data_IF_595345932972
#
_entry.id   IF_595345932972
#
_cell.length_a   1.000
_cell.length_b   1.000
_cell.length_c   1.000
_cell.angle_alpha   90.00
_cell.angle_beta   90.00
_cell.angle_gamma   90.00
#
_symmetry.space_group_name_H-M   'P 1'
#
loop_
_entity.id
_entity.type
_entity.pdbx_description
1 polymer ?
#
# COMPACT_ATOMS: atom_id res chain seq x y z
N UNK A 1 38.73 12.82 -3.68
CA UNK A 1 38.52 13.28 -4.64
C UNK A 1 37.23 13.33 -4.27
N UNK A 2 35.74 14.28 -4.29
CA UNK A 2 34.38 13.74 -4.45
C UNK A 2 33.74 12.59 -5.41
N UNK A 3 33.66 12.22 -5.08
CA UNK A 3 33.34 11.00 -6.46
C UNK A 3 31.87 11.54 -6.68
N UNK A 4 31.77 12.23 -8.24
CA UNK A 4 30.22 12.90 -8.71
C UNK A 4 30.03 11.70 -9.41
N UNK A 5 28.52 11.29 -8.88
CA UNK A 5 27.83 10.51 -9.98
C UNK A 5 26.58 11.44 -10.41
N UNK A 6 26.42 10.71 -11.60
CA UNK A 6 24.95 11.71 -12.50
C UNK A 6 23.90 10.56 -12.50
N UNK A 7 22.48 10.30 -12.04
CA UNK A 7 21.78 10.20 -12.52
C UNK A 7 20.42 10.57 -13.31
N UNK A 8 19.38 9.69 -13.88
CA UNK A 8 18.70 10.43 -14.84
C UNK A 8 17.08 10.05 -13.63
N UNK A 9 17.23 10.00 -12.64
CA UNK A 9 16.36 9.71 -11.63
C UNK A 9 16.93 8.92 -10.26
N UNK A 10 16.87 9.70 -9.14
CA UNK A 10 17.09 9.44 -7.61
C UNK A 10 15.46 8.99 -7.04
N UNK A 11 15.70 7.97 -6.57
CA UNK A 11 14.30 7.77 -5.66
C UNK A 11 14.75 7.32 -4.05
N UNK A 12 14.56 7.94 -3.63
CA UNK A 12 14.11 8.23 -2.12
C UNK A 12 13.23 6.96 -1.39
N UNK A 13 13.45 6.18 -0.88
CA UNK A 13 12.87 4.91 0.00
C UNK A 13 12.85 4.13 -0.81
N UNK A 14 13.34 2.57 -0.41
CA UNK A 14 13.80 1.49 -0.71
C UNK A 14 12.55 0.20 -0.32
N UNK A 15 11.12 0.68 0.20
CA UNK A 15 10.12 -0.22 0.64
C UNK A 15 9.31 -0.64 -1.00
N UNK A 16 8.35 -1.04 -0.93
CA UNK A 16 7.93 -1.75 -1.83
C UNK A 16 7.31 -0.43 -3.33
N UNK A 17 7.35 0.84 -2.64
CA UNK A 17 6.95 1.44 -3.83
C UNK A 17 8.22 2.40 -4.51
N UNK A 18 9.03 2.56 -3.73
CA UNK A 18 10.26 2.81 -4.81
C UNK A 18 11.09 1.90 -5.64
N UNK A 19 10.79 0.69 -4.49
CA UNK A 19 11.85 -0.50 -5.93
C UNK A 19 10.91 -1.31 -6.68
N UNK A 20 9.45 -0.78 -6.72
CA UNK A 20 8.51 -1.06 -7.88
C UNK A 20 8.58 0.21 -8.95
N UNK A 21 9.01 1.26 -8.47
CA UNK A 21 9.01 2.41 -9.47
C UNK A 21 10.64 1.92 -10.11
N UNK A 22 11.36 1.60 -9.10
CA UNK A 22 12.63 1.51 -9.96
C UNK A 22 12.77 0.44 -11.08
N UNK A 23 11.99 -0.50 -10.92
CA UNK A 23 11.64 -1.94 -11.57
C UNK A 23 10.80 -1.60 -12.66
N UNK A 24 9.99 -0.92 -12.41
CA UNK A 24 8.74 -0.42 -13.25
C UNK A 24 9.80 0.38 -14.74
N UNK A 25 10.58 1.37 -14.08
CA UNK A 25 10.89 2.36 -15.29
C UNK A 25 12.04 1.52 -15.75
N UNK A 26 12.96 0.18 -15.38
CA UNK A 26 14.09 -0.15 -16.03
C UNK A 26 13.44 -1.09 -16.96
N UNK A 27 12.79 -1.68 -16.66
CA UNK A 27 11.56 -2.95 -17.86
C UNK A 27 11.39 -1.53 -19.00
N UNK A 28 10.49 -0.54 -18.43
CA UNK A 28 9.44 0.58 -19.79
C UNK A 28 10.93 0.93 -20.66
N UNK A 29 11.89 1.48 -19.78
CA UNK A 29 13.19 1.68 -20.63
C UNK A 29 14.50 0.85 -21.45
N UNK A 30 14.18 -0.28 -21.04
CA UNK A 30 15.03 -1.64 -21.23
C UNK A 30 16.26 -1.19 -20.88
N UNK A 31 16.42 -0.68 -19.32
CA UNK A 31 17.73 -0.50 -18.35
C UNK A 31 18.55 0.63 -19.08
N UNK A 32 18.15 1.34 -19.72
CA UNK A 32 18.55 2.61 -20.35
C UNK A 32 18.74 3.83 -19.47
N UNK A 33 17.43 3.72 -17.92
CA UNK A 33 17.49 5.28 -17.60
C UNK A 33 18.59 4.62 -16.12
N UNK A 34 19.35 5.61 -16.12
CA UNK A 34 20.30 5.29 -14.60
C UNK A 34 19.75 5.85 -13.13
N UNK A 35 19.24 5.07 -12.91
CA UNK A 35 18.58 5.16 -11.13
C UNK A 35 19.65 4.53 -10.22
N UNK A 36 19.58 5.96 -9.45
CA UNK A 36 20.00 5.13 -7.48
C UNK A 36 18.92 5.25 -6.89
N UNK A 37 18.53 4.45 -6.01
CA UNK A 37 17.46 3.98 -4.99
C UNK A 37 18.58 4.05 -3.30
N UNK A 38 18.00 5.52 -3.12
CA UNK A 38 18.28 5.55 -1.37
C UNK A 38 17.74 4.96 -0.51
N UNK A 39 17.89 4.33 0.63
CA UNK A 39 17.54 3.71 1.09
C UNK A 39 18.17 3.84 3.26
N UNK A 40 17.31 4.40 3.85
CA UNK A 40 18.06 4.80 5.41
C UNK A 40 18.17 3.80 5.69
N UNK A 41 17.74 2.71 5.75
CA UNK A 41 17.60 1.46 6.81
C UNK A 41 18.59 -0.05 5.96
N UNK A 42 19.31 -0.88 6.34
CA UNK A 42 19.73 -1.66 5.95
C UNK A 42 18.82 -2.53 5.92
N UNK A 43 19.03 -3.58 4.48
CA UNK A 43 17.86 -4.82 4.58
C UNK A 43 17.79 -5.36 5.56
N UNK A 44 16.58 -5.81 6.24
CA UNK A 44 16.79 -6.15 7.74
C UNK A 44 16.83 -8.07 7.23
N UNK A 45 17.57 -8.74 7.65
CA UNK A 45 17.47 -9.95 7.66
C UNK A 45 17.18 -10.79 8.63
N UNK A 46 16.19 -10.10 9.16
CA UNK A 46 15.10 -10.47 10.22
C UNK A 46 14.10 -11.73 9.78
N UNK A 47 14.06 -12.80 10.00
CA UNK A 47 13.99 -13.74 9.57
C UNK A 47 11.91 -13.78 10.73
N UNK A 48 11.67 -13.05 10.68
CA UNK A 48 9.80 -13.26 10.81
C UNK A 48 9.38 -13.65 9.90
N UNK A 49 9.77 -14.73 9.87
CA UNK A 49 9.03 -15.53 8.64
C UNK A 49 7.51 -16.61 9.27
N UNK A 50 6.56 -16.70 9.02
CA UNK A 50 5.48 -17.37 9.80
C UNK A 50 4.77 -16.31 10.81
N UNK A 51 4.14 -16.81 11.82
CA UNK A 51 3.16 -16.86 12.61
C UNK A 51 3.17 -14.34 12.92
N UNK A 52 4.28 -13.81 12.59
CA UNK A 52 5.07 -12.81 12.93
C UNK A 52 4.76 -11.86 11.97
N UNK A 53 4.69 -12.48 10.48
CA UNK A 53 4.31 -11.77 9.08
C UNK A 53 3.95 -9.93 8.98
N UNK A 54 3.88 -9.49 8.85
CA UNK A 54 3.14 -7.95 8.71
C UNK A 54 3.04 -8.53 6.79
N UNK A 55 1.64 -8.19 6.75
CA UNK A 55 0.85 -8.83 5.44
C UNK A 55 0.04 -7.71 4.92
N UNK A 56 0.15 -7.50 3.52
CA UNK A 56 -0.86 -6.52 2.73
C UNK A 56 -1.22 -6.97 1.96
N UNK A 57 -2.55 -6.63 1.56
CA UNK A 57 -3.37 -6.84 0.78
C UNK A 57 -3.41 -6.25 -0.91
N UNK A 58 -3.02 -6.96 -1.61
CA UNK A 58 -2.77 -6.09 -2.67
C UNK A 58 -4.32 -6.37 -3.81
N UNK A 59 -4.76 -5.46 -4.10
CA UNK A 59 -5.93 -5.82 -5.26
C UNK A 59 -5.85 -6.30 -6.09
N UNK A 60 -7.02 -6.75 -7.59
CA UNK A 60 -6.52 -7.68 -8.66
C UNK A 60 -5.84 -6.43 -9.94
N UNK A 61 -6.26 -5.22 -9.59
CA UNK A 61 -5.47 -4.04 -10.49
C UNK A 61 -3.94 -3.84 -9.94
N UNK A 62 -3.77 -4.35 -8.49
CA UNK A 62 -2.46 -4.18 -8.44
C UNK A 62 -1.38 -5.07 -8.53
N UNK A 63 -2.09 -6.40 -8.71
CA UNK A 63 -1.50 -7.86 -9.44
C UNK A 63 -0.81 -7.53 -10.62
N UNK A 64 -2.45 -7.40 -10.93
CA UNK A 64 -1.94 -6.68 -13.01
C UNK A 64 -1.07 -5.96 -13.37
N UNK A 65 -0.89 -4.77 -12.33
CA UNK A 65 0.24 -4.10 -12.85
C UNK A 65 1.48 -4.64 -12.29
N UNK A 66 1.86 -5.58 -11.39
CA UNK A 66 2.90 -6.00 -11.55
C UNK A 66 3.46 -7.16 -12.22
N UNK A 67 2.34 -7.60 -12.57
CA UNK A 67 2.75 -8.86 -14.03
C UNK A 67 2.96 -8.01 -15.18
N UNK A 68 2.69 -7.28 -15.12
CA UNK A 68 2.94 -6.27 -16.30
C UNK A 68 4.34 -5.53 -16.49
N UNK A 69 5.03 -5.52 -15.11
CA UNK A 69 6.62 -5.39 -14.79
C UNK A 69 7.50 -6.59 -15.39
N UNK A 70 8.35 -6.83 -16.71
CA UNK A 70 9.06 -7.78 -16.97
C UNK A 70 10.57 -7.58 -16.83
N UNK A 71 10.78 -8.96 -15.88
CA UNK A 71 12.37 -8.90 -15.39
C UNK A 71 13.32 -9.48 -16.50
N UNK A 72 14.53 -9.34 -16.69
CA UNK A 72 16.02 -9.68 -17.40
C UNK A 72 15.49 -11.10 -17.73
N UNK A 73 15.27 -11.88 -16.82
CA UNK A 73 14.78 -13.54 -16.59
C UNK A 73 13.66 -13.89 -17.45
N UNK A 74 12.93 -12.58 -18.09
CA UNK A 74 11.84 -12.81 -18.78
C UNK A 74 10.81 -13.69 -17.96
N UNK A 75 10.55 -13.15 -16.65
CA UNK A 75 9.51 -13.75 -15.82
C UNK A 75 8.82 -12.18 -15.35
N UNK A 76 7.02 -11.92 -15.11
CA UNK A 76 7.03 -10.84 -14.58
C UNK A 76 7.54 -10.74 -13.33
N UNK A 77 7.66 -9.63 -12.60
CA UNK A 77 7.24 -9.60 -11.02
C UNK A 77 6.31 -10.14 -10.40
N UNK A 78 4.89 -10.26 -10.96
CA UNK A 78 3.62 -10.90 -10.39
C UNK A 78 3.95 -12.25 -10.14
N UNK A 79 4.69 -13.07 -11.35
CA UNK A 79 4.92 -14.46 -11.07
C UNK A 79 6.14 -15.01 -10.32
N UNK A 80 6.80 -14.19 -9.97
CA UNK A 80 7.99 -14.00 -8.83
C UNK A 80 7.27 -14.04 -7.31
N UNK A 81 6.34 -13.21 -7.43
CA UNK A 81 5.35 -12.63 -6.41
C UNK A 81 4.48 -13.91 -5.75
N UNK A 82 3.59 -14.29 -6.98
CA UNK A 82 2.46 -14.89 -6.79
C UNK A 82 2.49 -16.57 -6.05
N UNK A 83 3.84 -16.87 -5.96
CA UNK A 83 4.06 -18.50 -5.39
C UNK A 83 3.85 -18.05 -3.52
N UNK A 84 4.45 -16.58 -3.54
CA UNK A 84 4.16 -16.11 -2.12
C UNK A 84 3.31 -15.61 -1.47
N UNK A 85 2.47 -15.42 -2.27
CA UNK A 85 1.04 -14.85 -2.25
C UNK A 85 -0.16 -15.79 -2.31
N UNK A 86 -1.09 -15.11 -0.74
CA UNK A 86 -2.49 -15.92 -0.73
C UNK A 86 -3.63 -15.63 -1.37
N UNK A 87 -4.00 -15.82 -1.97
CA UNK A 87 -5.70 -15.37 -3.03
C UNK A 87 -6.50 -14.93 -2.39
N UNK A 88 -7.31 -13.89 -2.92
CA UNK A 88 -8.80 -13.47 -2.10
C UNK A 88 -9.29 -13.80 -2.95
N UNK A 89 -10.34 -14.89 -2.89
CA UNK A 89 -11.72 -14.82 -4.32
C UNK A 89 -13.02 -14.66 -3.79
N UNK A 90 -13.03 -14.74 -2.14
CA UNK A 90 -14.18 -14.14 -1.64
C UNK A 90 -13.80 -12.85 -0.63
N UNK A 91 -15.05 -11.92 -0.33
CA UNK A 91 -14.58 -11.03 0.50
C UNK A 91 -16.33 -10.80 1.27
N UNK A 92 -15.87 -11.09 2.48
CA UNK A 92 -17.16 -11.25 3.31
C UNK A 92 -16.93 -10.12 4.23
N UNK A 93 -18.20 -9.08 3.42
CA UNK A 93 -18.46 -7.69 4.57
C UNK A 93 -20.04 -7.76 5.61
N UNK A 94 -19.66 -7.57 6.93
CA UNK A 94 -20.86 -7.66 7.61
C UNK A 94 -20.78 -6.91 9.20
N UNK A 95 -21.78 -6.52 9.43
CA UNK A 95 -22.37 -5.78 10.54
C UNK A 95 -22.41 -6.15 12.17
N UNK A 96 -21.51 -5.86 12.67
CA UNK A 96 -21.71 -6.45 14.34
C UNK A 96 -22.73 -6.38 14.78
N UNK A 97 -24.11 -7.00 15.11
CA UNK A 97 -25.11 -7.04 15.80
C UNK A 97 -26.36 -7.07 14.68
N UNK A 98 -26.34 -6.57 13.05
CA UNK A 98 -26.79 -6.62 12.72
C UNK A 98 -27.09 -7.87 11.30
N UNK A 99 -28.22 -8.02 10.99
CA UNK A 99 -28.35 -8.69 9.41
C UNK A 99 -27.60 -8.22 8.10
N UNK A 100 -27.13 -7.32 7.86
CA UNK A 100 -26.46 -6.42 6.84
C UNK A 100 -25.52 -7.48 6.11
N UNK A 101 -25.30 -8.49 5.45
CA UNK A 101 -24.34 -9.34 5.09
C UNK A 101 -24.13 -9.25 3.23
N UNK A 102 -23.22 -8.68 2.82
CA UNK A 102 -22.26 -8.24 1.42
C UNK A 102 -21.11 -9.37 1.46
N UNK A 103 -21.61 -10.13 0.12
CA UNK A 103 -20.37 -11.02 -0.49
C UNK A 103 -20.06 -10.77 -1.97
N UNK A 104 -18.63 -10.75 -2.33
CA UNK A 104 -18.30 -10.74 -3.64
C UNK A 104 -17.33 -12.06 -3.65
N UNK A 105 -17.67 -12.50 -4.87
CA UNK A 105 -16.89 -13.71 -5.38
C UNK A 105 -16.11 -13.10 -6.22
N UNK A 106 -15.16 -13.90 -7.09
CA UNK A 106 -14.50 -13.74 -8.15
C UNK A 106 -14.34 -13.89 -9.35
N UNK A 107 -15.89 -14.77 -9.42
CA UNK A 107 -16.72 -15.32 -10.66
C UNK A 107 -17.75 -14.08 -10.90
N UNK A 108 -17.75 -12.95 -9.58
CA UNK A 108 -19.23 -12.30 -10.66
C UNK A 108 -18.73 -11.00 -11.04
N UNK A 109 -17.54 -11.31 -10.88
CA UNK A 109 -16.30 -10.54 -11.76
C UNK A 109 -15.56 -11.35 -12.65
N UNK A 110 -15.07 -11.05 -14.07
CA UNK A 110 -14.04 -12.07 -14.82
C UNK A 110 -12.95 -12.37 -13.97
N UNK A 111 -12.49 -12.31 -13.02
CA UNK A 111 -11.38 -12.30 -12.52
C UNK A 111 -11.25 -13.92 -12.06
N UNK A 112 -10.02 -14.35 -11.56
CA UNK A 112 -9.44 -16.03 -11.09
C UNK A 112 -9.28 -15.38 -9.14
N UNK A 113 -9.38 -13.96 -9.29
CA UNK A 113 -9.33 -13.53 -7.44
C UNK A 113 -9.50 -12.42 -7.66
N UNK A 114 -10.13 -11.61 -6.02
CA UNK A 114 -10.33 -10.31 -6.51
C UNK A 114 -9.10 -9.38 -5.88
N UNK A 115 -7.82 -10.25 -5.18
CA UNK A 115 -6.46 -9.84 -5.05
C UNK A 115 -6.03 -10.84 -4.16
N UNK A 116 -4.72 -10.71 -3.58
CA UNK A 116 -4.07 -11.37 -2.78
C UNK A 116 -3.30 -10.42 -1.39
N UNK A 117 -3.39 -11.53 -0.80
CA UNK A 117 -2.46 -11.19 0.51
C UNK A 117 -0.75 -11.84 0.42
N UNK A 118 0.17 -10.71 0.67
CA UNK A 118 1.96 -10.93 0.34
C UNK A 118 1.89 -10.52 1.91
N UNK A 119 3.30 -11.43 2.50
CA UNK A 119 4.16 -10.84 3.50
C UNK A 119 5.09 -10.09 2.79
N UNK A 120 5.13 -8.68 3.77
CA UNK A 120 6.27 -7.51 3.41
C UNK A 120 7.41 -7.93 3.06
N UNK A 121 7.68 -8.94 3.93
CA UNK A 121 9.69 -9.46 4.08
C UNK A 121 9.57 -10.17 2.88
N UNK A 122 8.80 -10.96 2.42
CA UNK A 122 9.04 -12.23 0.99
C UNK A 122 9.39 -11.01 -0.06
N UNK A 123 8.13 -10.18 -0.40
CA UNK A 123 7.97 -9.02 -1.08
C UNK A 123 9.67 -8.19 -1.13
N UNK A 124 10.10 -7.93 0.23
CA UNK A 124 10.79 -7.41 -0.22
C UNK A 124 12.45 -7.72 -0.47
N UNK A 125 12.46 -9.27 0.12
CA UNK A 125 13.19 -9.88 -0.51
C UNK A 125 13.32 -10.48 -2.25
N UNK A 126 11.99 -10.77 -2.91
CA UNK A 126 11.71 -10.65 -4.24
C UNK A 126 12.54 -9.53 -5.07
N UNK A 127 11.68 -8.18 -4.61
CA UNK A 127 12.06 -6.83 -5.01
C UNK A 127 13.46 -6.50 -5.32
N UNK A 128 14.25 -6.81 -3.82
CA UNK A 128 16.01 -6.58 -4.22
C UNK A 128 16.50 -7.41 -5.03
N UNK A 129 16.11 -8.68 -5.22
CA UNK A 129 16.40 -9.72 -5.71
C UNK A 129 16.16 -9.49 -7.66
N UNK A 130 15.04 -8.75 -7.47
CA UNK A 130 14.73 -8.61 -9.32
C UNK A 130 15.95 -7.06 -9.70
N UNK A 131 15.84 -6.27 -8.52
CA UNK A 131 16.53 -4.98 -8.60
C UNK A 131 18.28 -5.32 -8.96
N UNK A 132 18.64 -6.42 -8.34
CA UNK A 132 19.77 -7.14 -8.19
C UNK A 132 20.27 -7.70 -10.05
N UNK A 133 19.30 -7.29 -10.92
CA UNK A 133 19.20 -7.79 -12.08
C UNK A 133 19.88 -6.90 -13.15
N UNK A 134 19.68 -5.81 -12.37
CA UNK A 134 19.59 -4.43 -13.61
C UNK A 134 20.69 -3.76 -13.44
N UNK A 135 21.39 -3.77 -14.17
CA UNK A 135 22.90 -2.88 -13.85
C UNK A 135 22.84 -1.65 -13.57
N UNK A 136 21.59 -1.20 -14.11
CA UNK A 136 21.04 0.65 -14.02
C UNK A 136 20.93 0.83 -13.12
N UNK A 137 20.65 0.34 -12.14
CA UNK A 137 19.86 0.72 -10.73
C UNK A 137 20.93 0.30 -9.61
N UNK A 138 21.67 1.71 -9.52
CA UNK A 138 22.51 1.64 -8.05
C UNK A 138 22.05 1.68 -6.63
N UNK A 139 21.75 0.61 -5.98
CA UNK A 139 21.20 0.57 -4.40
C UNK A 139 21.60 0.83 -3.08
N UNK A 140 21.33 1.99 -2.78
CA UNK A 140 22.40 2.73 -1.42
C UNK A 140 21.31 2.00 -0.30
N UNK A 141 21.92 1.22 0.40
CA UNK A 141 21.59 0.79 2.00
C UNK A 141 22.05 0.23 2.91
N UNK A 142 22.75 0.58 3.83
CA UNK A 142 21.89 1.95 4.39
C UNK A 142 22.58 3.16 4.25
N UNK A 143 22.00 4.27 3.87
CA UNK A 143 22.44 5.75 3.56
C UNK A 143 22.01 7.08 4.22
N UNK A 144 22.38 7.98 4.46
CA UNK A 144 21.86 9.03 4.71
C UNK A 144 21.72 9.97 4.15
N UNK A 145 20.63 11.12 3.81
CA UNK A 145 20.84 12.39 3.25
C UNK A 145 20.98 12.93 4.36
N UNK A 146 21.96 13.74 3.78
CA UNK A 146 22.39 15.08 4.89
C UNK A 146 21.98 16.24 4.15
N UNK A 147 21.40 16.76 2.85
CA UNK A 147 21.25 17.81 1.92
C UNK A 147 20.04 17.61 1.25
N UNK A 148 19.47 18.22 0.15
CA UNK A 148 18.94 17.80 -0.89
C UNK A 148 18.45 19.75 -1.31
N UNK A 149 19.66 20.12 -2.50
CA UNK A 149 19.68 21.08 -3.31
C UNK A 149 18.64 21.22 -4.87
N UNK A 150 18.01 22.04 -4.79
CA UNK A 150 17.49 22.48 -6.14
C UNK A 150 17.92 23.54 -7.06
N UNK A 151 18.53 23.34 -8.40
CA UNK A 151 19.42 23.62 -9.17
C UNK A 151 18.35 23.79 -10.49
N UNK A 152 18.49 24.91 -11.05
CA UNK A 152 17.75 24.88 -12.31
C UNK A 152 17.33 23.79 -13.51
N UNK A 153 18.59 23.25 -13.25
CA UNK A 153 18.56 22.43 -14.56
C UNK A 153 18.58 20.52 -13.67
N UNK A 154 18.97 20.58 -12.31
CA UNK A 154 19.24 19.33 -11.71
C UNK A 154 18.90 19.16 -10.18
N UNK A 155 19.00 18.08 -9.60
CA UNK A 155 19.08 18.71 -8.07
C UNK A 155 20.50 17.71 -7.73
N UNK A 156 21.24 18.42 -6.82
CA UNK A 156 22.02 17.91 -6.07
C UNK A 156 21.56 16.98 -4.83
N UNK A 157 22.30 16.11 -4.21
CA UNK A 157 22.21 15.22 -2.80
C UNK A 157 23.18 15.26 -2.42
N UNK A 158 23.34 15.71 -0.83
CA UNK A 158 25.00 15.30 -0.52
C UNK A 158 24.53 14.27 0.72
N UNK A 159 25.47 13.09 0.71
CA UNK A 159 25.14 11.88 1.88
C UNK A 159 26.00 12.01 3.06
N UNK A 160 25.89 11.59 3.89
CA UNK A 160 26.60 11.66 4.81
C UNK A 160 27.77 10.96 5.07
N UNK A 161 28.09 10.36 4.43
CA UNK A 161 29.22 10.12 4.25
C UNK A 161 30.46 10.26 2.70
N UNK A 162 30.02 11.71 2.69
CA UNK A 162 30.78 12.57 1.92
C UNK A 162 30.53 12.43 0.35
N UNK A 163 29.87 11.30 -0.03
CA UNK A 163 28.85 11.66 -1.96
C UNK A 163 28.32 12.39 -1.38
N UNK A 164 28.23 12.80 -3.53
CA UNK A 164 27.45 13.96 -3.83
C UNK A 164 27.23 13.11 -5.22
N UNK A 165 25.53 13.28 -5.16
CA UNK A 165 25.05 13.00 -6.50
C UNK A 165 23.84 13.84 -6.87
N UNK A 166 24.07 13.99 -8.34
CA UNK A 166 22.95 14.63 -9.32
C UNK A 166 21.78 14.11 -10.00
N UNK A 167 21.01 14.43 -10.35
CA UNK A 167 19.72 13.75 -10.70
C UNK A 167 18.99 14.74 -11.84
N UNK A 168 18.72 14.35 -12.85
CA UNK A 168 17.26 15.48 -13.47
C UNK A 168 15.86 15.54 -12.52
N UNK A 169 15.51 14.47 -12.17
CA UNK A 169 14.18 14.72 -11.06
C UNK A 169 14.39 13.57 -9.61
N UNK A 170 13.79 14.18 -8.61
CA UNK A 170 14.44 13.33 -7.39
C UNK A 170 12.38 12.75 -7.05
N UNK A 171 12.86 11.61 -6.25
CA UNK A 171 11.40 11.11 -6.59
C UNK A 171 11.28 10.54 -4.68
N UNK A 172 10.30 10.96 -3.97
CA UNK A 172 10.01 10.92 -2.83
C UNK A 172 8.90 9.61 -2.67
N UNK A 173 9.47 8.50 -1.87
CA UNK A 173 8.93 7.31 -1.38
C UNK A 173 9.05 6.81 -0.19
N UNK A 174 9.38 7.98 0.42
CA UNK A 174 10.32 7.95 2.06
C UNK A 174 8.92 7.82 3.13
N UNK A 175 8.13 7.42 2.55
CA UNK A 175 6.51 7.72 3.57
C UNK A 175 6.21 9.08 4.57
N UNK A 176 5.48 9.08 5.32
CA UNK A 176 4.65 10.05 5.48
C UNK A 176 5.35 11.07 6.18
N UNK A 177 6.68 10.52 6.68
CA UNK A 177 7.51 12.10 7.44
C UNK A 177 8.40 12.33 6.03
N UNK A 178 8.05 12.60 4.66
CA UNK A 178 9.01 12.29 3.68
C UNK A 178 10.29 13.48 3.91
N UNK A 179 11.38 13.46 3.87
CA UNK A 179 12.37 14.26 3.38
C UNK A 179 12.49 15.24 2.53
N UNK A 180 12.22 14.51 1.04
CA UNK A 180 12.38 14.67 -0.33
C UNK A 180 10.76 16.08 0.15
N UNK A 181 9.71 15.12 0.36
CA UNK A 181 8.53 16.44 0.65
C UNK A 181 8.92 18.08 1.36
N UNK A 182 9.73 17.77 2.77
CA UNK A 182 10.00 18.49 3.20
C UNK A 182 11.37 19.07 2.42
N UNK A 183 12.08 18.91 1.55
CA UNK A 183 13.58 19.71 1.03
C UNK A 183 12.40 20.38 -0.02
N UNK A 184 11.64 20.10 -0.65
CA UNK A 184 11.12 20.42 -1.72
C UNK A 184 9.94 21.66 -1.00
N UNK A 185 9.32 21.54 0.49
CA UNK A 185 8.74 22.61 0.55
C UNK A 185 7.25 22.59 -0.01
N UNK A 186 7.21 20.98 0.26
CA UNK A 186 5.60 20.44 -0.06
C UNK A 186 4.92 20.12 1.10
N UNK A 187 3.88 20.81 1.44
CA UNK A 187 3.20 20.84 2.91
C UNK A 187 2.00 19.33 3.02
N UNK A 188 2.77 18.42 4.20
CA UNK A 188 1.86 17.56 4.49
C UNK A 188 1.20 17.71 6.05
N UNK A 189 0.13 17.50 5.30
CA UNK A 189 -0.68 17.94 6.23
C UNK A 189 -1.99 16.58 6.91
N UNK A 190 -1.88 16.52 8.42
CA UNK A 190 -2.98 15.93 8.59
C UNK A 190 -4.60 16.28 8.53
N UNK A 191 -5.01 16.05 7.44
CA UNK A 191 -6.75 16.36 6.90
C UNK A 191 -7.60 15.57 8.30
N UNK A 192 -7.70 14.58 8.33
CA UNK A 192 -8.16 13.76 9.21
C UNK A 192 -7.50 12.75 10.33
N UNK A 193 -8.05 13.48 11.66
CA UNK A 193 -7.68 11.88 13.00
C UNK A 193 -8.72 10.92 12.89
N UNK A 194 -8.87 10.14 12.94
CA UNK A 194 -10.14 9.12 13.17
C UNK A 194 -9.69 8.66 14.18
N UNK A 195 -9.20 9.16 15.28
CA UNK A 195 -9.05 8.60 16.57
C UNK A 195 -9.30 7.39 16.90
N UNK A 196 -8.31 6.53 16.19
CA UNK A 196 -8.48 5.08 16.16
C UNK A 196 -6.97 4.24 15.65
N UNK A 197 -6.60 3.28 16.13
CA UNK A 197 -5.58 2.29 16.25
C UNK A 197 -5.36 1.61 15.73
N UNK A 198 -5.09 1.13 14.74
CA UNK A 198 -5.10 -0.34 13.91
C UNK A 198 -4.14 -1.63 15.01
N UNK A 199 -4.93 -2.63 15.47
CA UNK A 199 -3.67 -3.56 16.10
C UNK A 199 -3.61 -4.60 14.72
N UNK A 200 -2.41 -5.10 14.89
CA UNK A 200 -1.95 -6.05 14.03
C UNK A 200 -1.22 -6.94 14.02
N UNK A 201 -1.68 -7.95 13.67
CA UNK A 201 -1.55 -9.70 14.17
C UNK A 201 -1.68 -10.62 13.41
N UNK A 202 -1.45 -11.65 13.53
CA UNK A 202 -1.86 -12.94 12.75
C UNK A 202 -2.74 -14.22 13.89
N UNK A 203 -3.14 -14.43 12.93
CA UNK A 203 -4.50 -15.63 14.36
C UNK A 203 -4.20 -16.93 12.97
N UNK A 204 -4.21 -17.87 14.14
CA UNK A 204 -4.07 -19.03 13.95
C UNK A 204 -5.83 -19.70 14.34
N UNK A 205 -6.49 -20.08 13.31
CA UNK A 205 -8.20 -20.30 13.04
C UNK A 205 -8.47 -21.65 12.96
N UNK A 206 -9.28 -22.30 13.21
CA UNK A 206 -9.36 -23.76 13.69
C UNK A 206 -9.70 -24.05 12.19
N UNK A 207 -11.41 -23.29 11.65
CA UNK A 207 -11.58 -23.68 10.31
C UNK A 207 -10.30 -23.33 9.14
N UNK A 208 -10.62 -24.29 7.68
CA UNK A 208 -10.07 -23.40 6.85
C UNK A 208 -10.62 -22.09 6.30
N UNK A 209 -10.14 -20.80 6.12
CA UNK A 209 -10.79 -19.74 5.87
C UNK A 209 -11.29 -19.46 4.12
N UNK A 210 -11.19 -20.84 3.38
CA UNK A 210 -11.36 -20.74 1.78
C UNK A 210 -11.05 -19.74 1.03
N UNK A 211 -9.71 -19.34 1.02
CA UNK A 211 -8.91 -18.07 0.05
C UNK A 211 -10.32 -16.54 0.66
N UNK A 212 -11.08 -16.67 2.40
CA UNK A 212 -11.95 -15.91 2.09
C UNK A 212 -11.63 -14.58 3.13
N UNK A 213 -11.66 -13.15 2.62
CA UNK A 213 -11.19 -12.18 3.50
C UNK A 213 -12.64 -11.95 4.13
N UNK A 214 -11.89 -11.37 5.56
CA UNK A 214 -13.44 -10.97 5.91
C UNK A 214 -13.01 -9.23 6.43
N UNK A 215 -14.53 -8.23 6.26
CA UNK A 215 -14.37 -7.63 6.43
C UNK A 215 -15.44 -6.75 7.55
N UNK A 216 -15.42 -6.93 8.50
CA UNK A 216 -16.26 -6.59 9.99
C UNK A 216 -16.48 -5.77 10.92
N UNK A 217 -17.66 -4.29 10.37
CA UNK A 217 -17.35 -3.00 11.00
C UNK A 217 -18.40 -3.47 12.66
N UNK A 218 -17.75 -2.89 13.40
CA UNK A 218 -17.82 -2.71 14.66
C UNK A 218 -18.02 -1.67 15.42
N UNK A 219 -18.79 -1.44 16.30
CA UNK A 219 -18.93 -0.17 16.85
C UNK A 219 -17.45 0.82 17.59
N UNK A 220 -16.21 -0.21 17.46
CA UNK A 220 -15.11 0.90 17.94
C UNK A 220 -14.62 1.08 16.20
N UNK A 221 -15.21 -0.03 15.43
CA UNK A 221 -14.31 0.40 13.73
C UNK A 221 -14.15 -0.65 13.28
N UNK A 222 -13.78 -0.80 11.95
CA UNK A 222 -14.07 -1.94 11.26
C UNK A 222 -12.34 -3.27 11.82
N UNK A 223 -12.50 -4.26 11.84
CA UNK A 223 -11.70 -5.67 12.08
C UNK A 223 -11.99 -6.64 10.43
N UNK A 224 -10.44 -6.62 10.17
CA UNK A 224 -10.45 -7.63 9.04
C UNK A 224 -9.36 -8.36 9.16
N UNK A 225 -9.91 -9.92 8.36
CA UNK A 225 -9.27 -10.77 8.78
C UNK A 225 -8.96 -11.58 7.44
N UNK A 226 -7.85 -11.12 7.10
CA UNK A 226 -7.49 -11.31 5.00
C UNK A 226 -6.12 -13.01 5.29
N UNK A 227 -6.89 -13.61 4.32
CA UNK A 227 -6.23 -15.13 4.67
C UNK A 227 -4.78 -15.00 3.83
N UNK A 228 -4.10 -15.70 4.90
CA UNK A 228 -2.76 -16.25 4.13
C UNK A 228 -2.66 -17.64 4.32
N UNK A 229 -1.53 -18.25 3.86
CA UNK A 229 -1.02 -19.80 3.89
C UNK A 229 -1.77 -20.55 5.37
N UNK A 230 -2.42 -21.88 4.83
CA UNK A 230 -2.77 -22.67 5.14
C UNK A 230 -3.68 -22.04 6.15
N UNK A 231 -3.62 -22.25 7.89
CA UNK A 231 -4.69 -21.71 8.48
C UNK A 231 -4.97 -20.29 9.47
N UNK A 232 -3.79 -19.49 8.60
CA UNK A 232 -3.39 -17.91 9.20
C UNK A 232 -4.15 -17.08 8.22
N UNK A 233 -4.61 -16.05 9.58
CA UNK A 233 -5.22 -15.38 9.01
C UNK A 233 -4.22 -14.01 9.46
N UNK A 234 -4.10 -12.62 8.38
CA UNK A 234 -3.31 -11.41 9.25
C UNK A 234 -5.18 -10.67 9.89
N UNK A 235 -4.55 -10.21 10.72
CA UNK A 235 -5.65 -9.80 11.44
C UNK A 235 -5.16 -7.57 11.92
N UNK A 236 -6.34 -7.09 11.01
CA UNK A 236 -6.42 -5.33 11.43
C UNK A 236 -7.43 -5.23 12.40
N UNK A 237 -7.33 -4.70 13.21
CA UNK A 237 -8.51 -4.32 13.92
C UNK A 237 -8.11 -2.78 14.76
N UNK A 238 -9.31 -1.91 14.03
CA UNK A 238 -9.30 -0.79 14.41
C UNK A 238 -9.92 -0.05 15.67
N UNK A 239 -9.53 0.30 16.81
CA UNK A 239 -10.11 0.53 18.10
C UNK A 239 -9.85 1.66 18.53
N UNK A 240 -10.48 2.61 19.51
CA UNK A 240 -10.49 3.87 20.06
C UNK A 240 -9.31 3.80 20.67
N UNK A 241 -9.30 2.63 21.96
CA UNK A 241 -7.99 2.62 22.43
C UNK A 241 -7.66 1.69 22.51
N UNK A 242 -6.18 1.07 22.14
CA UNK A 242 -5.41 -0.41 22.15
C UNK A 242 -5.16 -0.55 23.19
N UNK A 243 -5.10 0.59 24.48
CA UNK A 243 -3.85 0.33 25.83
C UNK A 243 -4.34 -0.55 26.36
N UNK A 244 -5.14 -1.83 26.81
CA UNK A 244 -6.40 -2.51 27.12
C UNK A 244 -5.42 -3.56 26.24
N UNK A 245 -6.12 -3.73 24.93
CA UNK A 245 -5.88 -5.07 24.46
C UNK A 245 -4.57 -5.35 23.83
N UNK A 246 -3.60 -4.26 24.33
CA UNK A 246 -1.93 -4.49 23.88
C UNK A 246 -1.51 -4.92 25.24
N UNK A 247 -2.26 -5.37 26.23
CA UNK A 247 -1.65 -5.30 27.25
C UNK A 247 -1.82 -7.12 27.86
N UNK A 248 -3.12 -7.64 26.86
CA UNK A 248 -3.81 -8.91 27.54
C UNK A 248 -2.60 -10.21 27.20
N UNK A 249 -3.32 -11.33 27.98
CA UNK A 249 -2.38 -12.29 27.94
C UNK A 249 -3.26 -12.70 26.71
N UNK A 250 -2.54 -13.57 25.69
CA UNK A 250 -3.21 -13.78 24.35
C UNK A 250 -4.70 -14.91 24.26
N UNK A 251 -4.36 -15.32 25.61
CA UNK A 251 -6.15 -16.16 25.73
C UNK A 251 -7.24 -15.11 25.88
N UNK A 252 -7.05 -14.32 26.64
CA UNK A 252 -7.74 -13.20 26.77
C UNK A 252 -8.42 -12.35 25.85
N UNK A 253 -6.62 -11.87 25.19
CA UNK A 253 -7.04 -11.31 23.65
C UNK A 253 -7.92 -12.07 22.62
N UNK A 254 -7.62 -12.85 22.46
CA UNK A 254 -8.37 -14.24 21.26
C UNK A 254 -9.82 -14.13 21.80
N UNK A 255 -9.83 -14.24 23.06
CA UNK A 255 -11.82 -14.51 23.67
C UNK A 255 -12.26 -13.09 23.34
N UNK A 256 -11.79 -11.59 23.60
CA UNK A 256 -12.43 -10.69 22.98
C UNK A 256 -12.04 -10.56 21.57
N UNK A 257 -11.59 -10.78 20.97
CA UNK A 257 -11.53 -11.14 19.51
C UNK A 257 -12.37 -11.57 18.74
N UNK A 258 -12.38 -13.00 19.23
CA UNK A 258 -14.07 -14.10 19.43
C UNK A 258 -15.23 -13.31 19.27
N UNK A 259 -15.74 -12.20 20.49
CA UNK A 259 -16.48 -11.96 20.41
C UNK A 259 -16.92 -10.72 19.54
N UNK A 260 -16.05 -10.08 18.84
CA UNK A 260 -16.57 -9.37 17.77
C UNK A 260 -16.27 -9.62 16.82
N UNK A 261 -15.58 -10.72 16.17
CA UNK A 261 -15.89 -11.33 15.04
C UNK A 261 -16.64 -12.58 14.58
N UNK A 262 -16.89 -13.57 15.96
CA UNK A 262 -17.94 -14.03 15.95
C UNK A 262 -17.24 -15.78 15.89
N UNK A 263 -17.66 -16.63 15.71
CA UNK A 263 -17.24 -18.06 14.94
C UNK A 263 -17.38 -18.72 13.55
N UNK A 264 -17.02 -17.87 12.69
CA UNK A 264 -17.47 -18.18 11.16
C UNK A 264 -16.34 -19.04 10.40
N UNK A 265 -14.86 -18.74 11.19
CA UNK A 265 -13.26 -19.12 11.30
C UNK A 265 -13.36 -20.52 12.44
N UNK A 266 -14.73 -21.13 13.18
CA UNK A 266 -14.30 -21.83 14.15
C UNK A 266 -13.51 -21.03 15.44
N UNK A 267 -12.92 -21.73 16.06
CA UNK A 267 -12.46 -21.10 17.47
C UNK A 267 -10.60 -20.31 16.92
N UNK A 268 -11.00 -19.17 17.33
CA UNK A 268 -9.21 -18.46 17.14
C UNK A 268 -8.04 -18.96 17.99
N UNK A 269 -7.21 -19.70 17.68
CA UNK A 269 -6.33 -20.53 18.82
C UNK A 269 -5.56 -19.88 19.02
N UNK A 270 -4.26 -19.05 18.16
CA UNK A 270 -3.64 -18.17 18.55
C UNK A 270 -3.05 -17.05 17.86
N UNK A 271 -2.56 -15.99 18.58
CA UNK A 271 -2.02 -15.14 18.06
C UNK A 271 -0.53 -14.59 18.40
N UNK A 272 -0.07 -14.10 17.51
CA UNK A 272 1.24 -13.50 16.88
C UNK A 272 1.46 -12.26 18.10
N UNK A 273 2.53 -11.52 18.16
CA UNK A 273 2.93 -10.57 18.72
C UNK A 273 2.40 -9.66 18.01
N UNK A 274 1.56 -8.57 18.78
CA UNK A 274 0.57 -7.66 18.64
C UNK A 274 1.26 -5.90 17.86
N UNK A 275 0.93 -5.39 16.98
CA UNK A 275 1.41 -3.93 17.10
C UNK A 275 0.50 -3.28 17.08
N UNK A 276 0.81 -1.89 17.28
CA UNK A 276 -0.60 -0.47 16.91
C UNK A 276 0.12 0.15 16.40
N UNK A 277 -1.02 0.88 15.75
CA UNK A 277 -0.28 1.98 14.35
C UNK A 277 -1.43 3.02 14.48
N UNK A 278 -1.31 4.42 15.04
CA UNK A 278 -2.35 5.25 15.19
C UNK A 278 -2.84 5.55 13.80
N UNK A 279 -3.94 6.00 13.29
CA UNK A 279 -4.72 5.90 12.21
C UNK A 279 -5.04 7.51 11.67
N UNK A 280 -4.63 7.74 10.68
CA UNK A 280 -4.82 9.31 10.26
C UNK A 280 -4.73 9.45 9.04
N UNK A 281 -5.29 10.43 8.08
CA UNK A 281 -5.13 10.75 6.81
C UNK A 281 -3.65 12.00 6.67
N UNK A 282 -3.23 11.87 6.33
CA UNK A 282 -2.13 12.37 5.50
C UNK A 282 -2.07 13.08 4.67
N UNK A 283 -2.18 13.65 3.88
CA UNK A 283 -2.32 14.31 2.57
C UNK A 283 -1.05 15.33 2.04
N UNK A 284 -0.16 15.17 1.11
CA UNK A 284 0.68 16.17 0.54
C UNK A 284 -0.41 17.17 -0.25
N UNK A 285 -0.04 18.54 -0.11
CA UNK A 285 -1.06 19.91 -0.65
C UNK A 285 -0.91 19.64 -2.39
N UNK A 286 0.64 19.09 -2.77
CA UNK A 286 0.82 19.12 -3.88
C UNK A 286 1.66 17.46 -4.13
N UNK A 287 1.83 16.89 -5.11
CA UNK A 287 2.40 15.97 -5.50
C UNK A 287 3.89 15.91 -6.20
N UNK A 288 4.26 17.28 -7.14
CA UNK A 288 4.62 17.30 -7.43
C UNK A 288 5.39 18.77 -6.71
N UNK A 289 6.97 19.06 -7.16
CA UNK A 289 7.42 20.60 -7.53
C UNK A 289 9.02 20.55 -8.40
N UNK A 290 9.34 21.66 -8.06
CA UNK A 290 10.57 21.91 -9.09
C UNK A 290 11.57 20.67 -9.17
N UNK A 291 11.64 19.57 -9.89
CA UNK A 291 12.28 18.69 -10.23
C UNK A 291 11.71 17.63 -8.76
N UNK A 292 10.76 17.44 -9.00
CA UNK A 292 10.04 16.27 -7.32
C UNK A 292 8.86 16.16 -7.46
N UNK A 293 8.86 14.67 -7.69
CA UNK A 293 7.37 13.79 -7.16
C UNK A 293 7.83 13.18 -6.55
N UNK A 294 6.10 12.68 -5.65
CA UNK A 294 6.11 11.99 -4.68
C UNK A 294 5.31 11.20 -4.90
N UNK A 295 5.70 9.80 -4.65
CA UNK A 295 4.34 8.48 -4.65
C UNK A 295 4.38 7.62 -2.98
N UNK A 296 2.66 7.14 -3.16
CA UNK A 296 2.64 6.25 -2.29
C UNK A 296 2.63 6.94 -0.88
N UNK A 297 2.96 6.64 0.44
CA UNK A 297 2.38 7.64 1.63
C UNK A 297 3.51 8.54 2.04
N UNK A 298 4.27 8.71 1.34
CA UNK A 298 5.20 10.39 0.28
C UNK A 298 3.97 11.29 0.29
N UNK A 299 3.36 11.11 -0.50
CA UNK A 299 1.78 11.53 -1.62
C UNK A 299 0.62 11.46 -0.12
N UNK A 300 0.36 10.50 0.62
CA UNK A 300 -0.39 9.94 1.12
C UNK A 300 -1.00 9.30 1.96
N UNK A 301 -1.25 9.11 3.25
CA UNK A 301 -1.85 8.02 3.69
C UNK A 301 -3.22 7.77 4.12
N UNK A 302 -4.00 6.64 3.85
CA UNK A 302 -5.01 6.70 4.05
C UNK A 302 -5.51 5.74 5.19
N UNK A 303 -6.87 5.70 5.44
CA UNK A 303 -6.95 4.70 6.41
C UNK A 303 -7.07 2.88 5.74
N UNK A 304 -6.64 2.41 6.60
CA UNK A 304 -6.97 0.61 6.24
C UNK A 304 -7.72 -0.06 5.52
N UNK A 305 -8.84 0.60 5.64
CA UNK A 305 -9.93 -0.25 5.39
C UNK A 305 -9.99 -1.03 3.99
N UNK A 306 -10.33 -1.76 3.47
CA UNK A 306 -10.55 -3.06 2.61
C UNK A 306 -8.89 -2.71 1.51
N UNK A 307 -7.47 -2.71 2.88
CA UNK A 307 -6.14 -2.57 2.08
C UNK A 307 -5.66 -1.48 0.81
N UNK A 308 -6.60 -0.45 1.26
CA UNK A 308 -6.71 0.64 -0.40
C UNK A 308 -5.29 0.85 -0.31
N UNK A 309 -4.68 1.99 1.43
CA UNK A 309 -3.67 2.65 0.94
C UNK A 309 -2.46 2.54 0.48
N UNK A 310 -1.91 0.85 0.32
CA UNK A 310 -0.94 0.72 -0.83
C UNK A 310 -1.21 0.18 -2.22
N UNK A 311 -2.69 0.26 -2.34
CA UNK A 311 -3.05 -0.34 -3.76
C UNK A 311 -2.94 1.23 -4.60
N UNK A 312 -3.86 2.23 -3.63
CA UNK A 312 -3.12 3.72 -4.16
C UNK A 312 -2.13 3.91 -4.76
N UNK A 313 -1.06 3.78 -3.88
CA UNK A 313 0.30 3.83 -3.33
C UNK A 313 1.02 3.63 -5.11
N UNK A 314 0.34 2.03 -5.81
CA UNK A 314 1.05 1.00 -6.61
C UNK A 314 0.04 2.25 -8.04
N UNK A 315 -0.86 2.50 -8.26
CA UNK A 315 -1.46 3.70 -9.32
C UNK A 315 -0.84 4.83 -9.01
N UNK A 316 0.06 5.59 -7.98
CA UNK A 316 1.30 6.59 -8.36
C UNK A 316 2.85 6.11 -9.09
N UNK A 317 2.67 5.17 -8.72
CA UNK A 317 4.32 4.30 -9.13
C UNK A 317 4.05 3.73 -10.70
N UNK A 318 2.74 3.43 -11.07
CA UNK A 318 2.43 3.04 -12.39
C UNK A 318 2.41 4.13 -13.04
N UNK A 319 1.72 5.09 -12.63
CA UNK A 319 1.30 6.49 -13.70
C UNK A 319 2.86 7.21 -13.97
N UNK A 320 3.69 7.53 -12.74
CA UNK A 320 4.54 8.12 -12.67
C UNK A 320 5.97 6.94 -13.78
N UNK A 321 5.61 5.46 -13.89
CA UNK A 321 6.68 4.81 -14.56
C UNK A 321 6.45 5.69 -15.55
N UNK A 322 4.84 5.34 -16.00
CA UNK A 322 4.49 5.13 -17.91
C UNK A 322 4.76 6.34 -18.18
N UNK A 323 4.99 7.75 -17.39
CA UNK A 323 5.05 8.94 -18.05
C UNK A 323 6.70 9.45 -18.21
N UNK A 324 7.03 8.68 -17.38
CA UNK A 324 9.00 8.89 -16.86
C UNK A 324 9.82 8.36 -17.74
N UNK A 325 9.05 7.19 -18.49
CA UNK A 325 9.72 6.42 -19.85
C UNK A 325 9.65 7.07 -21.06
N UNK A 326 8.11 7.25 -21.06
CA UNK A 326 8.02 8.15 -22.29
C UNK A 326 8.96 9.28 -22.71
N UNK A 327 8.98 10.46 -21.92
CA UNK A 327 9.95 11.39 -21.74
C UNK A 327 11.20 10.87 -21.98
N UNK A 328 11.83 9.77 -21.23
CA UNK A 328 12.82 9.29 -21.17
C UNK A 328 13.42 8.93 -23.11
N UNK A 329 12.32 7.95 -23.09
CA UNK A 329 12.62 7.35 -24.95
C UNK A 329 12.52 8.60 -25.97
N UNK A 330 11.97 9.54 -25.53
CA UNK A 330 11.65 11.50 -26.30
C UNK A 330 12.92 11.68 -25.83
N UNK A 331 13.78 11.78 -25.13
CA UNK A 331 15.12 12.14 -24.95
C UNK A 331 14.26 13.63 -24.33
N UNK A 332 13.31 13.93 -23.43
CA UNK A 332 12.64 15.14 -22.87
C UNK A 332 13.22 15.48 -21.36
N UNK A 333 13.74 16.54 -21.12
CA UNK A 333 13.61 16.58 -19.36
C UNK A 333 12.68 16.33 -18.34
N UNK A 334 13.24 15.60 -17.84
CA UNK A 334 12.43 14.06 -16.88
C UNK A 334 11.85 15.56 -15.71
N UNK A 335 12.69 16.21 -15.15
CA UNK A 335 12.27 17.51 -13.97
C UNK A 335 11.13 18.24 -14.73
N UNK A 336 10.98 18.57 -15.86
CA UNK A 336 10.37 19.50 -16.90
C UNK A 336 8.44 19.52 -15.92
N UNK A 337 8.52 20.96 -15.56
CA UNK A 337 6.82 21.11 -15.07
C UNK A 337 5.73 20.50 -15.63
N UNK A 338 5.99 20.86 -16.92
CA UNK A 338 5.07 20.29 -18.27
C UNK A 338 4.79 18.81 -18.17
N UNK A 339 5.90 18.13 -17.51
CA UNK A 339 5.89 16.47 -17.67
C UNK A 339 5.00 16.07 -16.26
N UNK A 340 5.84 16.60 -15.09
CA UNK A 340 4.78 16.50 -13.43
C UNK A 340 3.85 17.36 -13.86
N UNK A 341 3.17 17.98 -14.12
CA UNK A 341 1.91 18.29 -13.96
C UNK A 341 0.97 17.44 -14.56
N UNK A 342 1.72 16.45 -15.84
CA UNK A 342 0.37 15.88 -16.03
C UNK A 342 0.54 14.31 -15.33
N UNK A 343 1.34 14.17 -14.65
CA UNK A 343 1.62 12.85 -13.28
C UNK A 343 0.36 13.59 -12.16
N UNK A 344 0.38 14.72 -11.58
CA UNK A 344 -0.49 15.53 -10.74
C UNK A 344 -1.97 15.36 -11.31
N UNK A 345 -2.26 16.21 -12.23
CA UNK A 345 -3.33 16.13 -12.88
C UNK A 345 -4.05 14.78 -12.93
N UNK A 346 -3.22 13.42 -13.35
CA UNK A 346 -4.09 11.67 -13.29
C UNK A 346 -4.28 11.78 -11.96
N UNK A 347 -3.52 12.12 -11.06
CA UNK A 347 -3.37 11.35 -9.48
C UNK A 347 -4.95 11.66 -9.03
N UNK A 348 -4.76 13.60 -9.06
CA UNK A 348 -5.45 14.44 -8.25
C UNK A 348 -7.04 13.41 -8.34
N UNK A 349 -7.68 12.65 -9.78
CA UNK A 349 -9.08 13.20 -9.92
C UNK A 349 -9.04 11.11 -8.83
N UNK A 350 -8.56 10.47 -9.27
CA UNK A 350 -8.65 9.09 -9.04
C UNK A 350 -8.50 8.87 -7.06
N UNK A 351 -7.15 10.05 -6.87
CA UNK A 351 -7.12 9.93 -4.96
C UNK A 351 -8.18 10.60 -4.46
N UNK A 352 -9.15 11.54 -5.21
CA UNK A 352 -9.95 11.99 -4.39
C UNK A 352 -10.85 10.83 -4.41
N UNK A 353 -11.40 10.50 -5.67
CA UNK A 353 -12.42 9.12 -5.69
C UNK A 353 -12.50 8.52 -4.09
N UNK A 354 -11.07 7.60 -4.35
CA UNK A 354 -10.71 7.11 -3.34
C UNK A 354 -10.71 7.09 -1.87
N UNK A 355 -10.37 8.47 -1.16
CA UNK A 355 -10.47 9.30 -0.24
C UNK A 355 -12.01 9.44 0.06
N UNK A 356 -12.73 9.92 -0.67
CA UNK A 356 -14.15 10.00 -0.40
C UNK A 356 -14.84 8.82 -0.44
N UNK A 357 -14.58 7.87 -1.02
CA UNK A 357 -14.81 6.50 -0.92
C UNK A 357 -14.96 5.74 0.56
N UNK A 358 -13.75 5.75 1.10
CA UNK A 358 -13.28 5.36 1.96
C UNK A 358 -13.54 6.46 3.65
N UNK A 359 -13.19 7.40 3.25
CA UNK A 359 -14.10 7.75 4.79
C UNK A 359 -15.36 7.92 4.30
N UNK A 360 -16.04 7.93 3.31
CA UNK A 360 -17.68 7.82 3.29
C UNK A 360 -18.16 6.51 4.18
N UNK A 361 -17.09 5.66 3.73
CA UNK A 361 -17.61 3.94 4.27
C UNK A 361 -17.39 4.04 6.14
N UNK A 362 -15.39 4.73 6.42
CA UNK A 362 -15.53 4.78 7.43
C UNK A 362 -16.67 5.92 8.63
N UNK A 363 -17.16 7.19 7.86
CA UNK A 363 -18.49 8.01 8.34
C UNK A 363 -19.90 6.83 8.50
N UNK A 364 -20.20 6.57 7.75
CA UNK A 364 -21.51 5.35 7.51
C UNK A 364 -21.21 4.23 8.74
N UNK A 365 -20.20 3.54 8.61
CA UNK A 365 -20.04 2.12 9.60
C UNK A 365 -19.72 2.58 10.67
N UNK A 366 -19.40 3.75 11.21
CA UNK A 366 -18.43 4.74 12.52
C UNK A 366 -19.82 4.96 13.06
N UNK A 367 -20.94 4.97 12.77
CA UNK A 367 -21.89 6.03 13.58
C UNK A 367 -22.63 5.54 14.20
N UNK A 368 -23.47 5.46 15.54
CA UNK A 368 -24.50 4.52 15.72
C UNK A 368 -25.55 5.29 15.65
N UNK A 369 -25.73 6.16 14.92
CA UNK A 369 -27.50 6.55 14.93
C UNK A 369 -28.41 5.88 14.04
N UNK A 370 -29.33 5.32 14.55
CA UNK A 370 -29.96 4.54 14.50
C UNK A 370 -30.71 4.69 13.04
N UNK A 371 -31.12 5.62 12.39
CA UNK A 371 -31.33 6.03 11.11
C UNK A 371 -29.90 5.55 10.06
N UNK A 372 -28.90 5.76 10.29
CA UNK A 372 -27.85 5.17 9.29
C UNK A 372 -27.48 3.81 9.79
N UNK A 373 -27.77 3.19 11.19
CA UNK A 373 -27.83 2.05 10.74
C UNK A 373 -29.14 0.67 10.32
N UNK A 374 -29.99 1.88 10.07
CA UNK A 374 -31.01 0.69 9.15
C UNK A 374 -30.53 1.24 7.76
N UNK A 375 -30.18 2.23 7.77
CA UNK A 375 -29.85 2.44 6.25
C UNK A 375 -28.94 1.70 5.45
N UNK A 376 -27.36 1.62 6.19
CA UNK A 376 -26.18 1.15 5.94
C UNK A 376 -26.83 -0.58 5.83
N UNK A 377 -27.19 -1.18 7.01
CA UNK A 377 -28.12 -2.77 6.37
C UNK A 377 -29.08 -2.64 5.03
N UNK A 378 -29.87 -1.81 4.77
CA UNK A 378 -30.70 -1.76 4.03
C UNK A 378 -29.68 -1.42 2.88
N UNK A 379 -28.71 -1.05 2.86
CA UNK A 379 -28.21 -0.64 1.44
C UNK A 379 -27.19 -2.47 1.33
N UNK A 380 -26.46 -2.61 2.70
CA UNK A 380 -25.86 -3.56 2.16
C UNK A 380 -26.69 -4.76 1.31
N UNK A 381 -27.63 -4.62 1.83
CA UNK A 381 -28.89 -5.68 1.78
C UNK A 381 -28.95 -5.81 0.02
N UNK A 382 -29.39 -4.36 -0.41
CA UNK A 382 -29.94 -4.25 -2.04
C UNK A 382 -28.40 -4.24 -2.94
N UNK A 383 -27.24 -4.04 -2.48
CA UNK A 383 -26.04 -4.42 -2.97
C UNK A 383 -25.96 -5.75 -3.10
N UNK A 384 -26.54 -6.45 -2.20
CA UNK A 384 -26.39 -7.90 -1.92
C UNK A 384 -27.08 -8.51 -2.98
N UNK A 385 -28.77 -8.19 -3.32
CA UNK A 385 -29.27 -8.71 -4.48
C UNK A 385 -29.37 -7.96 -5.63
N UNK A 386 -28.53 -7.20 -6.15
CA UNK A 386 -28.09 -6.35 -7.19
C UNK A 386 -26.99 -6.65 -7.77
N UNK A 387 -26.43 -7.63 -8.67
CA UNK A 387 -25.51 -7.93 -9.55
C UNK A 387 -25.04 -6.53 -10.77
N UNK A 388 -25.81 -5.56 -11.02
CA UNK A 388 -25.26 -4.10 -10.89
C UNK A 388 -24.33 -3.22 -10.06
N UNK A 389 -25.10 -3.17 -8.87
CA UNK A 389 -25.15 -2.46 -8.49
C UNK A 389 -23.25 -2.71 -7.67
N UNK A 390 -23.56 -3.92 -7.64
CA UNK A 390 -22.09 -4.80 -6.78
C UNK A 390 -20.73 -4.39 -7.80
N UNK A 391 -21.04 -4.78 -8.63
CA UNK A 391 -20.35 -4.30 -9.61
C UNK A 391 -19.61 -3.31 -10.14
N UNK A 392 -20.83 -2.09 -9.84
CA UNK A 392 -20.04 -0.91 -9.84
C UNK A 392 -19.73 -0.38 -8.41
N UNK A 393 -19.96 -0.77 -7.01
CA UNK A 393 -18.98 -0.89 -6.20
C UNK A 393 -18.30 -1.38 -5.82
N UNK A 394 -17.72 -2.83 -6.47
CA UNK A 394 -16.14 -3.67 -6.76
C UNK A 394 -15.30 -3.00 -7.30
N UNK A 395 -15.74 -2.39 -8.68
CA UNK A 395 -14.39 -2.06 -9.42
C UNK A 395 -13.68 -0.88 -9.46
N UNK A 396 -14.02 0.44 -8.74
CA UNK A 396 -13.03 1.14 -7.84
C UNK A 396 -11.72 0.72 -6.85
N UNK A 397 -12.67 -0.28 -6.27
CA UNK A 397 -12.00 -0.83 -5.33
C UNK A 397 -10.78 -1.99 -6.02
N UNK A 398 -11.50 -2.73 -6.70
CA UNK A 398 -10.19 -3.32 -7.53
C UNK A 398 -8.90 -3.27 -7.94
N UNK A 399 -9.01 -1.39 -8.34
CA UNK A 399 -7.90 -1.20 -8.84
C UNK A 399 -8.08 -0.45 -10.35
N UNK A 400 -9.50 -0.52 -10.74
CA UNK A 400 -9.58 0.18 -12.61
C UNK A 400 -9.99 1.51 -12.30
#
# INVERSE_FOLDING_TARGET
>A
MEQIVHYDVIIVGGAMAGCTLALALSDQTQGKIRIALLEKQAPQNHHQTGFDARCIALSAGSCQQLDRITLPNQQSLWQQLSPLASPIEHIHVSDKGHSGLLEFHAQDVPLSQLGAVVELQQVGEVLLNAMAQYPNIDYFAPVEIEQIQFEKERVKISLKNHRTLFCQLIIGADGTQSLVAKSAQIRITKQRDYQQTAIITNIQVQQPHQQRAFERFTAEGPLALLPMRDRLMSLVWCVKDPSELMTLSDGVFLTRLQQQFGWRLGKLQQCGKRFSYPLALYQADRHIYHRTALVGNAAQTLHPIAGQGFNLGMRDVICLAKLLSQAFMAEQDLGAYSLLSQYETARQADQSRLIHLTNGLVSIFANELLPLQIGRNLGLMALAQSHLLKQQFIKPTLGW
#
